data_IF_992470662783
#
_entry.id   IF_992470662783
#
_cell.length_a   1.000
_cell.length_b   1.000
_cell.length_c   1.000
_cell.angle_alpha   90.00
_cell.angle_beta   90.00
_cell.angle_gamma   90.00
#
_symmetry.space_group_name_H-M   'P 1'
#
loop_
_entity.id
_entity.type
_entity.pdbx_description
1 polymer ?
#
# COMPACT_ATOMS: atom_id res chain seq x y z
N UNK A 1 -27.05 -1.62 1.46
CA UNK A 1 -27.33 -2.89 1.21
C UNK A 1 -26.44 -3.75 1.00
N UNK A 2 -25.61 -4.50 1.60
CA UNK A 2 -24.63 -5.78 1.31
C UNK A 2 -25.33 -7.12 0.70
N UNK A 3 -24.77 -7.48 -0.17
CA UNK A 3 -25.47 -8.52 -1.31
C UNK A 3 -25.65 -9.81 -0.41
N UNK A 4 -26.38 -10.45 -0.84
CA UNK A 4 -26.51 -11.81 -0.42
C UNK A 4 -25.19 -12.40 0.10
N UNK A 5 -24.07 -12.44 -1.17
CA UNK A 5 -23.02 -13.20 -1.50
C UNK A 5 -22.57 -12.73 -0.03
N UNK A 6 -22.15 -11.63 0.72
CA UNK A 6 -21.27 -11.55 1.72
C UNK A 6 -21.40 -12.13 3.14
N UNK A 7 -22.92 -12.96 3.37
CA UNK A 7 -23.69 -13.25 4.18
C UNK A 7 -22.73 -14.68 4.45
N UNK A 8 -22.50 -15.52 3.85
CA UNK A 8 -21.84 -16.50 3.90
C UNK A 8 -20.50 -16.50 4.48
N UNK A 9 -19.85 -14.81 3.87
CA UNK A 9 -18.61 -14.78 4.70
C UNK A 9 -18.51 -14.14 5.86
N UNK A 10 -19.53 -12.96 6.15
CA UNK A 10 -19.77 -12.67 7.62
C UNK A 10 -19.77 -13.83 8.84
N UNK A 11 -21.09 -14.73 8.26
CA UNK A 11 -20.82 -16.01 8.85
C UNK A 11 -20.19 -16.66 9.45
N UNK A 12 -18.64 -17.03 8.44
CA UNK A 12 -17.68 -17.78 8.54
C UNK A 12 -16.27 -17.28 8.96
N UNK A 13 -16.02 -16.23 8.84
CA UNK A 13 -15.22 -15.34 9.02
C UNK A 13 -15.08 -13.88 8.95
N UNK A 14 -15.66 -13.07 9.52
CA UNK A 14 -16.26 -11.99 10.07
C UNK A 14 -15.17 -10.70 9.86
N UNK A 15 -13.94 -11.39 10.53
CA UNK A 15 -12.89 -10.44 11.54
C UNK A 15 -12.33 -10.64 9.66
N UNK A 16 -11.75 -11.89 8.91
CA UNK A 16 -11.05 -11.93 7.61
C UNK A 16 -11.56 -10.76 6.63
N UNK A 17 -12.88 -10.63 6.84
CA UNK A 17 -13.62 -9.81 5.27
C UNK A 17 -13.51 -8.70 5.91
N UNK A 18 -13.49 -8.41 7.41
CA UNK A 18 -13.69 -7.02 7.57
C UNK A 18 -12.14 -6.36 7.47
N UNK A 19 -10.93 -7.21 7.76
CA UNK A 19 -9.78 -7.04 7.51
C UNK A 19 -9.45 -6.64 6.21
N UNK A 20 -10.03 -7.17 5.11
CA UNK A 20 -10.21 -7.40 4.05
C UNK A 20 -10.28 -6.28 3.21
N UNK A 21 -10.99 -5.83 3.57
CA UNK A 21 -12.14 -4.66 3.34
C UNK A 21 -11.26 -3.36 3.47
N UNK A 22 -10.85 -3.15 5.06
CA UNK A 22 -10.43 -2.25 5.52
C UNK A 22 -8.88 -1.93 4.49
N UNK A 23 -8.29 -3.38 4.23
CA UNK A 23 -6.85 -2.72 3.49
C UNK A 23 -7.13 -2.72 1.80
N UNK A 24 -8.17 -3.21 1.80
CA UNK A 24 -8.28 -2.20 0.46
C UNK A 24 -8.61 -1.04 0.31
N UNK A 25 -9.53 -0.60 1.33
CA UNK A 25 -9.65 1.00 1.66
C UNK A 25 -8.71 1.54 2.09
N UNK A 26 -7.60 1.32 2.33
CA UNK A 26 -6.68 1.82 3.40
C UNK A 26 -5.31 2.31 1.92
N UNK A 27 -5.16 0.80 1.67
CA UNK A 27 -4.28 0.67 0.23
C UNK A 27 -4.53 0.94 -1.05
N UNK A 28 -5.30 1.83 -1.09
CA UNK A 28 -6.28 2.41 -2.61
C UNK A 28 -5.15 3.63 -3.01
N UNK A 29 -4.14 3.08 -4.45
CA UNK A 29 -3.38 3.60 -4.88
C UNK A 29 -3.48 5.17 -5.14
N UNK A 30 -4.59 5.54 -5.76
CA UNK A 30 -4.86 7.10 -5.77
C UNK A 30 -4.81 7.99 -4.19
N UNK A 31 -5.02 7.43 -3.43
CA UNK A 31 -5.04 7.73 -2.18
C UNK A 31 -3.52 7.72 -1.49
N UNK A 32 -3.09 6.44 -1.98
CA UNK A 32 -1.48 6.47 -1.42
C UNK A 32 -0.83 7.21 -1.87
N UNK A 33 -0.97 7.35 -3.04
CA UNK A 33 -0.19 8.56 -3.97
C UNK A 33 -0.59 10.19 -4.39
N UNK A 34 -1.61 10.33 -3.64
CA UNK A 34 -2.61 11.65 -3.35
C UNK A 34 -1.49 11.98 -1.71
N UNK A 35 -1.50 11.30 -0.85
CA UNK A 35 -1.29 11.36 0.38
C UNK A 35 0.48 11.21 0.35
N UNK A 36 1.41 10.77 -0.31
CA UNK A 36 2.52 10.77 -0.40
C UNK A 36 3.20 11.88 -1.17
N UNK A 37 2.25 12.88 -2.38
CA UNK A 37 2.40 14.29 -2.60
C UNK A 37 2.59 15.09 -1.92
N UNK A 38 1.88 15.21 -1.28
CA UNK A 38 1.35 15.83 -0.05
C UNK A 38 2.62 15.68 1.70
N UNK A 39 2.88 14.71 1.41
CA UNK A 39 4.01 14.31 2.81
C UNK A 39 5.29 14.57 2.50
N UNK A 40 5.63 14.05 0.90
CA UNK A 40 7.48 13.99 0.79
C UNK A 40 7.63 15.31 0.66
N UNK A 41 8.67 15.98 1.27
CA UNK A 41 9.12 17.18 1.37
C UNK A 41 10.37 17.59 0.01
N UNK A 42 11.21 16.32 -0.17
CA UNK A 42 12.24 16.88 -1.34
C UNK A 42 11.69 15.17 -2.21
N UNK A 43 10.93 14.41 -2.30
CA UNK A 43 10.63 13.15 -3.23
C UNK A 43 10.03 13.62 -4.30
N UNK A 44 11.01 13.30 -5.34
CA UNK A 44 9.80 13.49 -6.88
C UNK A 44 9.18 12.64 -7.36
N UNK A 45 8.12 12.53 -7.60
CA UNK A 45 6.85 11.47 -8.38
C UNK A 45 6.84 11.61 -9.67
N UNK A 46 7.61 12.15 -10.59
CA UNK A 46 7.18 12.15 -12.19
C UNK A 46 7.48 10.99 -12.71
N UNK A 47 7.89 10.10 -12.36
CA UNK A 47 8.51 9.28 -12.73
C UNK A 47 7.91 7.57 -12.33
N UNK A 48 8.26 7.70 -10.86
CA UNK A 48 7.84 6.26 -10.76
C UNK A 48 6.58 6.69 -9.56
N UNK A 49 5.37 6.28 -9.07
CA UNK A 49 4.70 6.58 -8.41
C UNK A 49 4.76 5.88 -7.25
N UNK A 50 4.42 6.33 -5.69
CA UNK A 50 5.10 5.78 -4.19
C UNK A 50 4.14 4.45 -4.44
N UNK A 51 2.78 3.97 -4.96
CA UNK A 51 1.79 2.75 -4.89
C UNK A 51 2.70 1.91 -5.60
N UNK A 52 3.22 2.08 -6.58
CA UNK A 52 4.40 1.29 -7.41
C UNK A 52 5.06 1.00 -7.03
N UNK A 53 6.33 1.24 -5.85
CA UNK A 53 6.81 0.86 -5.03
C UNK A 53 6.48 0.15 -4.01
N UNK A 54 5.42 0.49 -3.32
CA UNK A 54 4.79 0.15 -1.95
C UNK A 54 4.45 -1.49 -2.35
N UNK A 55 3.98 -1.52 -3.50
CA UNK A 55 3.36 -2.78 -3.98
C UNK A 55 4.60 -3.98 -4.37
N UNK A 56 5.41 -3.61 -5.08
CA UNK A 56 6.69 -4.09 -4.81
C UNK A 56 7.57 -4.45 -3.45
N UNK A 57 7.56 -3.52 -2.73
CA UNK A 57 7.85 -4.12 -1.16
C UNK A 57 7.02 -5.10 -0.98
N UNK A 58 5.60 -4.86 -1.03
CA UNK A 58 4.54 -5.69 -0.36
C UNK A 58 5.12 -7.24 -0.49
N UNK A 59 5.16 -7.20 -1.55
CA UNK A 59 5.72 -8.86 -2.45
C UNK A 59 7.11 -9.29 -1.80
N UNK A 60 8.16 -8.35 -1.21
CA UNK A 60 9.03 -9.11 -0.46
C UNK A 60 8.86 -9.22 0.99
N UNK A 61 7.82 -8.04 1.90
CA UNK A 61 7.42 -8.69 2.70
C UNK A 61 6.57 -9.66 3.56
N UNK A 62 5.79 -9.54 2.02
CA UNK A 62 5.04 -11.41 2.35
C UNK A 62 5.79 -12.20 2.17
N UNK A 63 6.95 -12.33 1.23
CA UNK A 63 7.97 -13.75 0.99
C UNK A 63 7.48 -13.82 0.08
N UNK A 64 6.55 -13.62 -1.02
CA UNK A 64 6.28 -14.00 -2.36
C UNK A 64 7.65 -14.13 -3.11
N UNK A 65 8.31 -12.56 -3.17
CA UNK A 65 9.80 -12.87 -3.84
C UNK A 65 10.60 -12.26 -2.58
N UNK A 66 12.16 -12.96 -3.40
CA UNK A 66 13.03 -13.20 -1.97
C UNK A 66 13.96 -11.62 -2.35
N UNK A 67 13.32 -10.88 -3.35
CA UNK A 67 14.37 -9.43 -3.11
C UNK A 67 13.38 -8.10 -4.23
N UNK A 68 13.69 -6.77 -3.99
CA UNK A 68 13.15 -6.19 -4.64
C UNK A 68 12.99 -6.06 -6.55
N UNK A 69 14.41 -6.57 -6.29
CA UNK A 69 15.08 -6.60 -8.04
C UNK A 69 14.14 -7.85 -8.71
N UNK A 70 13.65 -9.37 -7.67
CA UNK A 70 12.89 -9.94 -8.29
C UNK A 70 11.42 -9.50 -7.92
N UNK A 71 11.16 -9.01 -7.48
CA UNK A 71 9.61 -8.54 -7.34
C UNK A 71 9.50 -7.10 -9.16
N UNK A 72 10.90 -6.85 -8.90
CA UNK A 72 10.65 -5.88 -10.38
C UNK A 72 10.79 -6.72 -11.57
N UNK A 73 11.88 -7.47 -11.60
CA UNK A 73 11.43 -8.64 -12.66
C UNK A 73 9.94 -9.41 -13.07
N UNK A 74 9.24 -9.93 -11.92
CA UNK A 74 8.33 -9.97 -12.09
C UNK A 74 7.00 -9.08 -12.44
N UNK A 75 7.35 -8.11 -12.23
CA UNK A 75 6.21 -6.84 -12.35
C UNK A 75 6.90 -5.93 -13.81
N UNK A 76 7.74 -6.44 -14.76
CA UNK A 76 8.52 -5.78 -15.50
C UNK A 76 7.41 -5.43 -16.44
N UNK A 77 6.50 -6.13 -17.22
CA UNK A 77 5.34 -5.38 -17.67
C UNK A 77 4.74 -4.24 -17.57
N UNK A 78 4.61 -4.12 -16.28
CA UNK A 78 3.67 -2.79 -15.86
C UNK A 78 4.58 -1.76 -15.13
N UNK A 79 5.55 -1.65 -15.56
CA UNK A 79 6.64 -0.73 -15.11
C UNK A 79 7.31 -0.40 -16.00
N UNK A 80 7.24 1.28 -16.07
CA UNK A 80 8.31 1.68 -17.27
C UNK A 80 9.59 2.51 -17.38
N UNK A 81 9.83 1.96 -15.50
CA UNK A 81 11.00 2.59 -15.09
C UNK A 81 12.12 1.75 -15.30
N UNK A 82 13.24 1.86 -14.82
CA UNK A 82 14.46 1.11 -14.80
C UNK A 82 14.90 0.96 -13.13
N UNK A 83 15.36 -0.18 -13.06
CA UNK A 83 15.41 -0.99 -11.84
C UNK A 83 16.43 0.00 -10.77
N UNK A 84 16.97 0.79 -11.56
CA UNK A 84 17.99 1.78 -10.80
C UNK A 84 17.24 3.17 -10.27
N UNK A 85 15.86 3.18 -11.61
CA UNK A 85 15.35 4.41 -10.75
C UNK A 85 14.36 3.79 -9.51
N UNK A 86 14.48 2.70 -9.04
CA UNK A 86 13.45 2.20 -8.31
C UNK A 86 14.43 2.71 -6.93
N UNK A 87 15.61 1.82 -6.75
CA UNK A 87 16.28 1.71 -6.35
C UNK A 87 16.86 3.28 -5.78
N UNK A 88 16.80 4.24 -6.42
CA UNK A 88 17.38 6.02 -6.53
C UNK A 88 16.27 6.54 -5.39
N UNK A 89 14.62 5.85 -5.91
CA UNK A 89 13.70 6.27 -4.87
C UNK A 89 13.68 5.68 -4.02
N UNK A 90 13.80 4.42 -3.37
CA UNK A 90 14.28 3.77 -2.18
C UNK A 90 14.95 4.46 -1.26
N UNK A 91 16.15 4.51 -1.89
CA UNK A 91 17.50 5.51 -1.47
C UNK A 91 17.04 6.77 -0.59
N UNK A 92 16.17 7.15 -1.55
CA UNK A 92 15.90 8.99 -1.28
C UNK A 92 14.28 8.57 -0.33
N UNK A 93 14.17 7.64 0.24
CA UNK A 93 12.91 7.73 1.23
C UNK A 93 13.51 8.01 2.80
N UNK A 94 12.73 9.29 2.52
CA UNK A 94 13.00 9.96 4.16
C UNK A 94 12.40 9.36 5.33
N UNK A 95 13.00 9.43 6.73
CA UNK A 95 12.22 8.29 8.14
C UNK A 95 11.13 9.10 8.31
N UNK A 96 10.52 10.23 7.89
CA UNK A 96 9.37 11.11 7.81
C UNK A 96 8.34 10.64 7.18
N UNK A 97 8.34 10.31 6.02
CA UNK A 97 7.94 9.62 5.19
C UNK A 97 7.19 8.25 5.99
N UNK A 98 8.04 7.67 5.83
CA UNK A 98 7.81 6.37 6.39
C UNK A 98 6.74 6.15 8.19
N UNK A 99 7.05 7.26 8.85
CA UNK A 99 6.73 7.70 9.96
C UNK A 99 5.12 7.83 9.52
N UNK A 100 5.45 9.19 8.93
CA UNK A 100 3.78 9.62 8.68
C UNK A 100 2.80 8.41 7.60
N UNK A 101 3.36 7.40 7.18
CA UNK A 101 2.44 6.27 6.38
C UNK A 101 1.89 5.59 7.49
N UNK A 102 2.39 5.54 8.75
CA UNK A 102 2.28 4.80 9.85
C UNK A 102 0.72 5.26 10.49
N UNK A 103 1.17 6.57 10.51
CA UNK A 103 0.00 7.53 11.31
C UNK A 103 -1.11 7.52 10.14
N UNK A 104 -0.86 7.48 9.17
CA UNK A 104 -1.90 7.94 7.96
C UNK A 104 -3.08 6.38 8.11
N UNK A 105 -1.95 5.03 8.16
CA UNK A 105 -2.36 3.95 8.05
C UNK A 105 -3.88 3.35 9.57
N UNK A 106 -3.32 4.54 10.48
CA UNK A 106 -3.82 4.44 12.27
C UNK A 106 -4.89 5.48 11.75
N UNK A 107 -4.42 6.77 11.40
CA UNK A 107 -6.29 7.45 11.07
C UNK A 107 -7.26 6.97 9.71
N UNK A 108 -6.95 6.33 8.84
CA UNK A 108 -7.77 5.77 7.79
C UNK A 108 -8.65 4.54 8.85
N UNK A 109 -7.65 3.55 9.76
CA UNK A 109 -8.19 2.30 9.88
C UNK A 109 -9.56 2.64 11.57
N UNK A 110 -8.90 3.98 12.09
CA UNK A 110 -9.90 4.44 13.49
C UNK A 110 -10.75 4.42 13.24
N UNK A 111 -11.96 5.79 12.49
CA UNK A 111 -13.47 5.31 12.23
C UNK A 111 -13.86 4.39 12.04
N UNK A 112 -12.95 3.00 11.84
CA UNK A 112 -13.74 1.53 11.18
C UNK A 112 -13.44 1.07 12.31
N UNK A 113 -12.50 0.79 12.97
CA UNK A 113 -12.29 -0.18 14.69
C UNK A 113 -13.08 1.01 16.09
N UNK A 114 -13.29 2.10 15.77
CA UNK A 114 -13.88 3.06 16.72
C UNK A 114 -15.21 2.82 16.92
N UNK A 115 -15.77 2.67 15.83
CA UNK A 115 -17.23 2.61 15.32
C UNK A 115 -17.30 0.99 15.91
N UNK A 116 -16.87 0.40 16.91
CA UNK A 116 -16.82 -1.01 17.60
C UNK A 116 -16.87 -0.62 19.13
N UNK A 117 -16.58 0.21 19.89
CA UNK A 117 -16.53 0.88 21.05
C UNK A 117 -17.60 1.42 21.47
#
# INVERSE_FOLDING_TARGET
MLSPVFTAFIKNSPISVMARGLMKKVLNPKQFDEWFENTAKEQYTRDLLFSTLFYLMSQVVQGSQRSIHAAFQASKEDIAVSVTSIYNKLNGMEPSTSAALVRYAAEQVEPIVGCWA
#
